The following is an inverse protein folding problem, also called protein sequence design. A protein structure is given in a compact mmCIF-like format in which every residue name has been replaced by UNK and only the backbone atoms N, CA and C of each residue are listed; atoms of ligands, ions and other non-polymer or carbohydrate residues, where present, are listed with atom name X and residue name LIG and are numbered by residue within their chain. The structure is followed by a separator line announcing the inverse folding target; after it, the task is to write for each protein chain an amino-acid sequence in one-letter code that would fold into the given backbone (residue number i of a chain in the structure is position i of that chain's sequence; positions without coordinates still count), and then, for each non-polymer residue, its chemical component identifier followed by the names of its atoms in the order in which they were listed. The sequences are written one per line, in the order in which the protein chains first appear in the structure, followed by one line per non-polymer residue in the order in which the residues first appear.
data_IF_714820967908
#
_entry.id   IF_714820967908
#
_cell.length_a   1.000
_cell.length_b   1.000
_cell.length_c   1.000
_cell.angle_alpha   90.00
_cell.angle_beta   90.00
_cell.angle_gamma   90.00
#
_symmetry.space_group_name_H-M   'P 1'
#
loop_
_entity.id
_entity.type
_entity.pdbx_description
1 polymer ?
#
# COMPACT_ATOMS: atom_id res chain seq x y z
N UNK A 1 3.93 -24.69 -22.42
CA UNK A 1 4.58 -24.40 -21.23
C UNK A 1 5.39 -22.98 -21.86
N UNK A 2 4.99 -21.81 -21.00
CA UNK A 2 5.53 -20.49 -21.44
C UNK A 2 5.18 -19.69 -20.10
N UNK A 3 7.17 -19.87 -19.74
CA UNK A 3 7.86 -19.56 -18.59
C UNK A 3 7.54 -18.16 -18.48
N UNK A 4 6.55 -17.48 -17.89
CA UNK A 4 6.55 -15.88 -17.54
C UNK A 4 7.54 -15.97 -16.56
N UNK A 5 8.71 -14.66 -16.99
CA UNK A 5 9.63 -14.47 -15.63
C UNK A 5 8.83 -14.13 -13.95
N UNK A 6 8.94 -14.48 -12.59
CA UNK A 6 8.35 -13.89 -11.43
C UNK A 6 8.68 -12.80 -11.32
N UNK A 7 9.22 -11.98 -12.44
CA UNK A 7 10.43 -10.53 -11.75
C UNK A 7 9.87 -9.17 -12.52
N UNK A 8 8.29 -9.37 -12.53
CA UNK A 8 7.61 -8.45 -13.07
C UNK A 8 6.99 -7.46 -11.70
N UNK A 9 7.44 -6.15 -11.39
CA UNK A 9 7.10 -5.42 -10.36
C UNK A 9 5.85 -5.30 -10.42
N UNK A 10 4.91 -5.79 -9.06
CA UNK A 10 3.38 -6.11 -9.61
C UNK A 10 3.11 -5.01 -10.67
N UNK A 11 2.13 -5.43 -11.46
CA UNK A 11 1.75 -4.97 -12.66
C UNK A 11 0.87 -3.71 -12.31
N UNK A 12 0.03 -3.90 -11.38
CA UNK A 12 -0.76 -2.17 -11.19
C UNK A 12 -0.16 -2.01 -9.54
N UNK A 13 0.02 -0.77 -8.91
CA UNK A 13 -0.18 -0.65 -7.51
C UNK A 13 -1.42 0.09 -7.32
N UNK A 14 -2.11 -0.12 -6.40
CA UNK A 14 -3.65 1.04 -5.64
C UNK A 14 -2.99 1.81 -4.36
N UNK A 15 -2.53 0.51 -3.61
CA UNK A 15 -1.99 1.27 -2.32
C UNK A 15 -0.78 0.33 -1.85
N UNK A 16 -0.18 0.79 -1.56
CA UNK A 16 0.94 0.01 -0.89
C UNK A 16 1.35 0.28 0.53
N UNK A 17 1.35 0.07 1.78
CA UNK A 17 1.47 0.47 3.17
C UNK A 17 2.85 -0.39 3.31
N UNK A 18 3.89 0.41 3.97
CA UNK A 18 5.32 0.16 4.55
C UNK A 18 5.59 0.73 5.56
N UNK A 19 5.25 -0.04 6.44
CA UNK A 19 5.71 -0.37 8.57
C UNK A 19 6.72 -0.41 8.49
N UNK A 20 7.47 0.34 9.30
CA UNK A 20 8.70 0.33 10.14
C UNK A 20 8.62 -1.03 11.43
N UNK A 21 7.88 -1.55 11.76
CA UNK A 21 7.30 -2.29 12.72
C UNK A 21 7.05 -3.79 12.65
N UNK A 22 7.70 -4.57 13.51
CA UNK A 22 7.47 -5.91 13.27
C UNK A 22 6.15 -6.45 13.20
N UNK A 23 5.58 -7.74 12.76
CA UNK A 23 4.57 -8.33 12.27
C UNK A 23 3.97 -8.63 13.62
N UNK A 24 4.30 -9.42 14.36
CA UNK A 24 4.02 -9.25 16.17
C UNK A 24 2.82 -7.44 16.24
N UNK A 25 3.71 -6.92 15.80
CA UNK A 25 3.14 -5.39 16.79
C UNK A 25 2.00 -5.07 15.77
N UNK A 26 2.30 -4.95 14.42
CA UNK A 26 1.15 -4.63 13.09
C UNK A 26 0.09 -5.98 13.30
N UNK A 27 0.02 -6.86 13.62
CA UNK A 27 -0.83 -7.67 13.84
C UNK A 27 -1.71 -7.25 14.75
N UNK A 28 -1.04 -7.04 15.65
CA UNK A 28 -2.12 -7.30 17.02
C UNK A 28 -2.56 -4.90 16.66
N UNK A 29 -2.18 -4.43 16.13
CA UNK A 29 -2.52 -3.22 15.64
C UNK A 29 -3.90 -3.29 14.89
N UNK A 30 -3.69 -4.34 14.02
CA UNK A 30 -4.65 -4.02 12.90
C UNK A 30 -6.11 -5.23 13.71
N UNK A 31 -5.38 -6.16 14.34
CA UNK A 31 -6.69 -6.65 15.30
C UNK A 31 -7.58 -5.40 15.60
N UNK A 32 -6.54 -5.00 16.94
CA UNK A 32 -7.39 -4.01 17.31
C UNK A 32 -8.21 -2.91 16.66
N UNK A 33 -8.05 -2.88 15.36
CA UNK A 33 -9.04 -2.21 14.38
C UNK A 33 -10.23 -2.84 13.87
N UNK A 34 -10.03 -4.10 13.45
CA UNK A 34 -11.17 -4.36 13.62
C UNK A 34 -11.75 -5.81 14.36
N UNK A 35 -11.49 -5.69 15.98
CA UNK A 35 -12.02 -6.66 16.78
C UNK A 35 -13.49 -6.71 16.95
N UNK A 36 -14.25 -4.82 16.71
CA UNK A 36 -15.57 -4.83 16.85
C UNK A 36 -16.71 -4.78 15.74
N UNK A 37 -15.61 -5.09 14.58
CA UNK A 37 -16.39 -5.10 12.85
C UNK A 37 -16.83 -6.26 12.49
N UNK A 38 -17.95 -6.46 12.68
CA UNK A 38 -18.34 -7.91 12.57
C UNK A 38 -18.43 -8.36 11.16
N UNK A 39 -18.28 -7.21 10.16
CA UNK A 39 -18.50 -7.83 8.68
C UNK A 39 -16.88 -8.05 7.62
N UNK A 40 -15.83 -7.91 8.95
CA UNK A 40 -14.38 -8.15 8.25
C UNK A 40 -13.60 -9.81 8.74
N UNK A 41 -13.09 -10.68 8.50
CA UNK A 41 -12.52 -11.44 9.10
C UNK A 41 -10.95 -11.36 8.75
N UNK A 42 -10.32 -11.57 9.76
CA UNK A 42 -8.53 -11.64 9.68
C UNK A 42 -8.49 -12.99 10.11
N UNK A 43 -7.23 -13.59 9.43
CA UNK A 43 -6.58 -14.91 9.35
C UNK A 43 -4.95 -14.80 9.21
N UNK A 44 -4.26 -15.77 9.67
CA UNK A 44 -3.02 -15.91 9.76
C UNK A 44 -2.70 -16.96 9.05
N UNK A 45 -2.27 -16.89 7.06
CA UNK A 45 -1.95 -18.21 7.06
C UNK A 45 -0.33 -17.77 5.94
N UNK A 46 0.12 -18.78 6.00
CA UNK A 46 1.50 -19.22 4.59
C UNK A 46 0.27 -18.84 3.31
N UNK A 47 -0.22 -17.91 3.34
CA UNK A 47 -0.19 -17.06 1.73
C UNK A 47 0.40 -17.03 1.14
N UNK A 48 0.92 -16.84 -0.27
CA UNK A 48 1.66 -16.82 -1.29
C UNK A 48 1.52 -14.78 -1.58
N UNK A 49 2.54 -14.25 -2.10
CA UNK A 49 2.00 -12.97 -2.46
C UNK A 49 1.34 -12.91 -4.15
N UNK A 50 1.54 -14.50 -4.91
CA UNK A 50 0.82 -14.41 -5.83
C UNK A 50 -0.76 -14.82 -5.41
N UNK A 51 -0.97 -14.97 -4.43
CA UNK A 51 -2.11 -15.13 -3.89
C UNK A 51 -3.43 -13.80 -4.05
N UNK A 52 -2.16 -12.80 -3.24
CA UNK A 52 -2.71 -11.52 -2.94
C UNK A 52 -2.47 -10.46 -3.75
N UNK A 53 -1.43 -10.79 -5.03
CA UNK A 53 -1.14 -9.85 -5.49
C UNK A 53 -1.69 -10.20 -7.04
N UNK A 54 -2.32 -11.32 -7.47
CA UNK A 54 -2.90 -11.94 -8.88
C UNK A 54 -4.60 -11.31 -8.86
N UNK A 55 -4.54 -11.18 -7.06
CA UNK A 55 -6.55 -11.71 -6.78
C UNK A 55 -6.65 -12.85 -6.70
N UNK A 56 -5.71 -14.04 -6.43
CA UNK A 56 -5.83 -15.30 -6.62
C UNK A 56 -7.17 -16.18 -5.87
N UNK A 57 -8.24 -15.61 -5.82
CA UNK A 57 -9.76 -15.72 -5.35
C UNK A 57 -10.40 -16.12 -6.03
N UNK A 58 -10.87 -16.69 -6.84
CA UNK A 58 -12.13 -16.70 -7.91
C UNK A 58 -13.64 -16.21 -8.02
N UNK A 59 -13.46 -15.55 -9.19
CA UNK A 59 -14.97 -14.69 -9.33
C UNK A 59 -15.39 -13.58 -8.11
N UNK A 60 -16.44 -13.18 -7.96
CA UNK A 60 -16.76 -11.97 -7.50
C UNK A 60 -16.86 -11.80 -5.37
N UNK A 61 -15.45 -11.82 -5.38
CA UNK A 61 -15.59 -11.66 -4.28
C UNK A 61 -14.72 -10.47 -2.95
N UNK A 62 -15.22 -10.02 -1.29
CA UNK A 62 -15.03 -8.95 -0.89
C UNK A 62 -13.24 -8.50 -0.97
N UNK A 63 -13.18 -6.86 -0.28
CA UNK A 63 -11.98 -6.03 -0.80
C UNK A 63 -11.00 -7.30 0.54
N UNK A 64 -10.03 -7.27 -0.08
CA UNK A 64 -8.73 -7.97 0.90
C UNK A 64 -7.32 -6.89 1.00
N UNK A 65 -6.90 -6.93 2.03
CA UNK A 65 -6.03 -6.40 2.62
C UNK A 65 -5.01 -7.48 2.80
N UNK A 66 -3.34 -7.19 2.65
CA UNK A 66 -2.64 -8.75 2.69
C UNK A 66 -1.34 -8.15 3.69
N UNK A 67 -0.57 -8.35 4.38
CA UNK A 67 0.40 -8.05 5.21
C UNK A 67 1.21 -9.00 5.39
N UNK A 68 2.37 -8.78 5.24
CA UNK A 68 3.50 -9.56 5.17
C UNK A 68 4.73 -9.03 5.82
N UNK A 69 5.64 -9.88 6.08
CA UNK A 69 7.14 -9.45 5.98
C UNK A 69 8.52 -9.67 4.81
N UNK A 70 8.57 -8.77 3.97
CA UNK A 70 9.33 -9.23 2.73
C UNK A 70 10.81 -9.91 3.09
N UNK A 71 11.17 -11.05 1.77
CA UNK A 71 12.37 -11.68 1.94
C UNK A 71 13.52 -10.60 1.75
N UNK A 72 13.38 -9.66 1.57
CA UNK A 72 14.24 -8.51 1.44
C UNK A 72 14.52 -7.55 2.40
N UNK A 73 13.79 -7.36 3.17
CA UNK A 73 12.95 -6.34 4.61
C UNK A 73 12.75 -7.06 5.58
N UNK A 74 13.49 -7.33 6.44
CA UNK A 74 12.39 -8.38 7.33
C UNK A 74 12.16 -7.51 9.13
N UNK A 75 12.71 -5.95 9.43
CA UNK A 75 12.49 -5.51 10.34
C UNK A 75 11.12 -4.52 9.74
N UNK A 76 10.58 -4.52 8.93
CA UNK A 76 9.09 -3.94 8.61
C UNK A 76 8.27 -4.89 7.81
N UNK A 77 7.12 -4.67 7.96
CA UNK A 77 5.61 -5.30 6.94
C UNK A 77 5.19 -4.13 6.25
N UNK A 78 4.74 -5.20 4.94
CA UNK A 78 4.23 -4.80 3.86
C UNK A 78 2.85 -4.88 3.70
N UNK A 79 2.02 -3.83 3.27
CA UNK A 79 0.67 -4.03 3.31
C UNK A 79 0.15 -4.06 1.48
N UNK A 80 -0.46 -4.58 0.97
CA UNK A 80 -1.12 -4.75 -0.32
C UNK A 80 -2.72 -4.79 -0.14
N UNK A 81 -2.95 -4.25 -1.14
CA UNK A 81 -4.21 -4.43 -1.52
C UNK A 81 -4.92 -3.79 -2.78
N UNK A 82 -6.38 -3.95 -3.35
CA UNK A 82 -6.86 -3.96 -4.78
C UNK A 82 -7.72 -2.83 -4.60
N UNK A 83 -8.39 -2.16 -3.39
CA UNK A 83 -9.05 -0.83 -3.14
C UNK A 83 -8.65 0.08 -2.74
N UNK A 84 -9.20 1.12 -3.06
CA UNK A 84 -8.44 2.72 -2.65
C UNK A 84 -9.01 3.12 -1.57
N UNK A 85 -10.25 2.99 -1.06
CA UNK A 85 -10.74 4.31 0.03
C UNK A 85 -10.98 4.29 1.31
N UNK A 86 -11.69 2.32 1.76
CA UNK A 86 -11.18 2.01 2.97
C UNK A 86 -9.80 1.75 3.53
N UNK A 87 -9.23 1.45 2.70
CA UNK A 87 -7.71 1.37 3.25
C UNK A 87 -6.45 1.99 2.85
N UNK A 88 -6.49 3.67 2.77
CA UNK A 88 -6.16 4.46 3.08
C UNK A 88 -6.45 5.15 4.41
N UNK A 89 -7.69 4.87 4.85
CA UNK A 89 -7.69 5.08 6.98
C UNK A 89 -7.27 4.11 7.39
N UNK A 90 -7.00 2.91 6.72
CA UNK A 90 -6.29 1.88 7.62
C UNK A 90 -5.13 2.57 7.76
N UNK A 91 -4.24 2.63 6.38
CA UNK A 91 -2.91 2.69 6.84
C UNK A 91 -2.51 4.27 7.70
N UNK A 92 -3.22 5.34 7.83
CA UNK A 92 -3.52 6.35 8.71
C UNK A 92 -2.97 5.86 10.08
N UNK A 93 -4.21 4.88 10.11
CA UNK A 93 -4.69 4.63 11.78
C UNK A 93 -3.65 3.71 12.24
N UNK A 94 -2.83 2.71 11.50
CA UNK A 94 -1.57 1.88 11.60
C UNK A 94 -0.80 3.17 11.68
N UNK A 95 -0.16 3.99 10.64
CA UNK A 95 0.78 4.92 11.56
C UNK A 95 0.82 5.79 12.18
N UNK A 96 -0.54 5.96 12.52
CA UNK A 96 -0.80 7.18 14.19
C UNK A 96 -0.79 6.14 15.14
N UNK A 97 -0.79 4.54 15.34
CA UNK A 97 -0.89 3.78 16.29
C UNK A 97 0.83 2.63 16.49
N UNK A 98 1.42 3.06 15.34
CA UNK A 98 2.78 2.39 15.54
C UNK A 98 4.01 3.21 15.72
N UNK A 99 5.32 3.06 16.46
CA UNK A 99 5.97 3.65 16.26
C UNK A 99 7.15 3.60 15.46
N UNK A 100 7.89 4.06 15.17
CA UNK A 100 8.76 4.05 13.44
C UNK A 100 8.48 4.91 12.50
N UNK A 101 9.27 5.17 11.24
CA UNK A 101 8.70 5.61 10.12
C UNK A 101 7.78 4.55 9.40
N UNK A 102 6.83 5.12 8.86
CA UNK A 102 5.82 4.64 7.81
C UNK A 102 5.79 5.19 6.63
N UNK A 103 5.50 4.56 5.45
CA UNK A 103 5.29 4.83 4.25
C UNK A 103 3.91 4.28 3.64
N UNK A 104 3.53 5.62 3.05
CA UNK A 104 2.42 4.92 2.08
C UNK A 104 2.72 5.23 0.48
N UNK A 105 2.20 4.44 -0.59
CA UNK A 105 2.05 4.43 -2.20
C UNK A 105 1.19 4.42 -2.38
N UNK A 106 0.60 4.99 -3.83
CA UNK A 106 -0.57 5.03 -4.35
C UNK A 106 -0.01 5.19 -5.32
N UNK A 107 -0.22 3.92 -6.68
CA UNK A 107 -0.13 4.62 -7.91
C UNK A 107 -0.73 3.84 -8.93
N UNK A 108 -1.73 4.73 -9.81
CA UNK A 108 -2.71 4.24 -10.82
C UNK A 108 -2.64 5.10 -12.13
N UNK A 109 -2.75 4.13 -13.09
CA UNK A 109 -2.42 5.02 -13.99
C UNK A 109 -3.88 4.49 -14.88
N UNK A 110 -4.65 4.06 -14.42
CA UNK A 110 -6.57 3.80 -14.54
C UNK A 110 -6.97 5.37 -15.38
N UNK A 111 -7.69 5.51 -16.65
CA UNK A 111 -8.21 6.16 -17.08
C UNK A 111 -9.31 6.89 -16.10
N UNK A 112 -9.66 7.92 -15.82
CA UNK A 112 -10.77 8.63 -15.01
C UNK A 112 -10.18 8.64 -12.75
N UNK A 113 -9.42 7.58 -12.95
CA UNK A 113 -8.29 6.95 -11.69
C UNK A 113 -6.88 7.27 -11.95
N UNK A 114 -6.26 8.35 -12.32
CA UNK A 114 -5.08 8.23 -12.03
C UNK A 114 -4.72 9.57 -10.66
N UNK A 115 -3.72 8.71 -10.27
CA UNK A 115 -3.22 9.32 -8.99
C UNK A 115 -1.41 8.51 -8.64
N UNK A 116 -1.08 9.34 -8.08
CA UNK A 116 0.42 8.86 -7.59
C UNK A 116 0.28 9.75 -6.52
N UNK A 117 1.24 9.18 -5.38
CA UNK A 117 0.41 9.91 -4.40
C UNK A 117 1.79 8.80 -3.44
N UNK A 118 2.86 10.10 -2.30
CA UNK A 118 3.35 9.58 -1.28
C UNK A 118 2.74 10.43 0.03
N UNK A 119 3.06 9.46 1.18
CA UNK A 119 2.99 9.66 2.25
C UNK A 119 3.73 9.02 3.38
N UNK A 120 4.67 9.84 4.04
CA UNK A 120 5.66 9.78 5.34
C UNK A 120 5.25 10.29 6.51
N UNK A 121 5.00 9.07 7.37
CA UNK A 121 5.21 9.36 9.13
C UNK A 121 6.35 9.06 9.42
N UNK A 122 6.46 9.97 11.02
CA UNK A 122 7.56 9.89 11.74
C UNK A 122 7.34 9.55 13.33
N UNK A 123 7.31 8.72 13.91
CA UNK A 123 6.70 8.62 15.29
C UNK A 123 5.44 8.69 15.13
N UNK A 124 4.46 8.65 14.49
CA UNK A 124 3.11 9.05 14.30
C UNK A 124 2.67 10.25 14.07
N UNK A 125 3.55 11.05 13.79
CA UNK A 125 3.47 12.24 13.07
C UNK A 125 3.19 12.06 11.60
N UNK A 126 2.62 12.79 10.82
CA UNK A 126 2.85 12.97 9.37
C UNK A 126 3.70 13.99 9.00
N UNK A 127 4.84 13.73 8.19
CA UNK A 127 5.97 14.48 8.11
C UNK A 127 6.03 14.98 6.77
N UNK A 128 5.50 13.85 5.84
CA UNK A 128 5.57 14.59 4.25
C UNK A 128 4.55 13.66 4.02
N UNK A 129 3.67 14.69 2.62
CA UNK A 129 2.72 14.51 1.96
C UNK A 129 2.55 14.63 0.23
N UNK A 130 2.88 14.40 -0.73
CA UNK A 130 3.01 14.90 -1.79
C UNK A 130 2.00 13.65 -3.07
N UNK A 131 1.03 14.31 -3.67
CA UNK A 131 -0.19 13.74 -4.45
C UNK A 131 0.37 14.72 -5.87
N UNK A 132 -0.22 13.56 -7.01
CA UNK A 132 -0.84 14.31 -8.36
C UNK A 132 -1.68 13.15 -8.19
N UNK A 133 -3.43 14.00 -8.59
CA UNK A 133 -4.09 13.44 -8.53
C UNK A 133 -5.22 13.56 -10.15
N UNK A 134 -6.13 12.81 -10.99
CA UNK A 134 -6.49 13.21 -11.60
C UNK A 134 -8.50 13.54 -11.32
N UNK A 135 -8.61 14.44 -11.32
CA UNK A 135 -10.37 14.82 -10.50
C UNK A 135 -10.93 15.06 -11.65
N UNK A 136 -12.19 14.55 -11.95
CA UNK A 136 -13.09 15.38 -13.31
C UNK A 136 -12.44 15.93 -14.52
N UNK A 137 -11.41 15.01 -15.22
CA UNK A 137 -10.44 15.85 -16.14
C UNK A 137 -9.44 16.84 -15.50
N UNK A 138 -9.79 17.12 -14.82
CA UNK A 138 -8.57 18.36 -14.38
C UNK A 138 -7.37 17.55 -13.06
N UNK A 139 -6.34 17.77 -13.70
CA UNK A 139 -5.62 17.16 -12.84
C UNK A 139 -4.78 18.81 -11.78
N UNK A 140 -4.80 17.81 -10.39
CA UNK A 140 -4.27 18.43 -9.13
C UNK A 140 -3.01 18.03 -8.69
N UNK A 141 -2.64 18.80 -7.94
CA UNK A 141 -1.17 18.84 -7.08
C UNK A 141 -0.89 19.29 -5.71
N UNK A 142 -0.94 18.82 -4.89
CA UNK A 142 -0.63 18.88 -2.94
C UNK A 142 -0.05 18.68 -2.59
N UNK A 143 1.31 19.04 -2.18
CA UNK A 143 2.11 18.68 -1.10
C UNK A 143 2.19 19.56 0.45
N UNK A 144 2.59 18.98 1.34
CA UNK A 144 2.72 19.07 2.83
C UNK A 144 3.59 18.67 3.36
N UNK A 145 4.02 19.57 4.55
CA UNK A 145 5.10 19.04 5.38
C UNK A 145 6.95 19.54 4.20
N UNK A 146 7.85 18.92 5.20
CA UNK A 146 9.28 19.52 4.16
C UNK A 146 10.02 18.70 3.20
N UNK A 147 10.08 18.59 2.10
CA UNK A 147 10.53 18.05 1.50
C UNK A 147 12.32 16.71 1.59
N UNK A 148 11.76 15.69 1.72
CA UNK A 148 12.97 14.79 2.43
C UNK A 148 14.11 15.32 1.41
N UNK A 149 15.48 14.99 1.75
CA UNK A 149 16.97 15.13 1.09
C UNK A 149 16.78 14.71 -0.42
N UNK A 150 16.26 13.65 -0.56
CA UNK A 150 16.28 12.77 -1.94
C UNK A 150 14.72 13.41 -2.27
N UNK A 151 14.13 13.80 -2.25
CA UNK A 151 12.73 14.18 -3.42
C UNK A 151 13.50 14.92 -4.55
N UNK A 152 12.98 14.64 -5.91
CA UNK A 152 13.06 15.09 -6.91
C UNK A 152 12.35 16.97 -7.10
N UNK A 153 12.22 17.80 -5.87
CA UNK A 153 11.74 19.09 -5.89
C UNK A 153 11.28 19.39 -7.25
N UNK A 154 12.68 20.08 -8.01
CA UNK A 154 12.78 20.36 -9.21
C UNK A 154 11.14 19.58 -9.86
N UNK A 155 11.08 18.68 -10.09
CA UNK A 155 9.52 18.15 -10.76
C UNK A 155 8.31 18.94 -10.86
N UNK A 156 8.55 18.98 -9.32
CA UNK A 156 7.51 19.58 -8.53
C UNK A 156 6.85 20.81 -9.46
N UNK A 157 7.60 21.69 -10.09
CA UNK A 157 7.33 22.62 -10.48
C UNK A 157 6.99 22.52 -11.98
N UNK A 158 7.26 21.04 -12.52
CA UNK A 158 6.72 21.37 -13.82
C UNK A 158 5.27 21.75 -14.54
N UNK A 159 5.40 22.31 -15.14
CA UNK A 159 4.65 23.15 -15.70
C UNK A 159 2.74 22.38 -16.00
N UNK A 160 3.10 21.09 -16.43
CA UNK A 160 2.33 20.04 -16.32
C UNK A 160 1.92 19.38 -15.15
N UNK A 161 0.85 19.63 -14.37
CA UNK A 161 0.90 18.68 -12.79
C UNK A 161 0.84 17.38 -12.97
N UNK A 162 0.19 16.84 -14.01
CA UNK A 162 0.78 14.83 -13.95
C UNK A 162 1.89 14.69 -14.08
N UNK A 163 2.91 15.81 -14.84
CA UNK A 163 4.30 14.97 -15.02
C UNK A 163 5.03 15.83 -13.35
N UNK A 164 4.74 16.21 -12.11
CA UNK A 164 5.26 16.57 -11.23
C UNK A 164 5.53 15.54 -9.95
N UNK A 165 4.91 14.22 -10.27
CA UNK A 165 4.72 13.17 -9.51
C UNK A 165 4.65 11.88 -10.34
N UNK A 166 5.95 11.05 -10.58
CA UNK A 166 5.63 9.73 -11.33
C UNK A 166 5.70 8.68 -10.64
N UNK A 167 5.70 7.33 -10.97
CA UNK A 167 5.59 5.85 -10.28
C UNK A 167 7.19 5.86 -10.36
N UNK A 168 8.04 6.31 -10.94
CA UNK A 168 9.37 5.84 -11.39
C UNK A 168 9.85 6.71 -9.88
N UNK A 169 9.66 8.06 -9.58
CA UNK A 169 10.18 8.72 -8.32
C UNK A 169 9.39 7.99 -7.22
N UNK A 170 8.18 7.61 -7.28
CA UNK A 170 7.44 7.06 -5.96
C UNK A 170 8.93 5.66 -5.35
N UNK A 171 9.37 5.05 -6.61
CA UNK A 171 10.17 3.86 -6.56
C UNK A 171 11.39 3.99 -5.87
N UNK A 172 12.21 5.33 -6.42
CA UNK A 172 13.30 5.92 -6.17
C UNK A 172 12.80 6.20 -4.47
N UNK A 173 11.73 6.78 -4.06
CA UNK A 173 11.64 7.56 -3.09
C UNK A 173 11.74 6.29 -1.61
N UNK A 174 10.89 5.48 -2.34
CA UNK A 174 10.80 3.90 -1.21
C UNK A 174 11.78 3.17 -1.35
N UNK A 175 13.19 3.49 -2.23
CA UNK A 175 14.19 2.99 -1.94
C UNK A 175 15.23 3.86 -1.28
N UNK A 176 15.27 4.60 -1.63
CA UNK A 176 15.85 5.95 -0.38
C UNK A 176 15.44 5.61 1.26
N UNK A 177 13.89 5.37 1.72
CA UNK A 177 13.60 4.75 3.15
C UNK A 177 14.13 3.21 3.52
N UNK A 178 14.81 2.98 2.55
CA UNK A 178 15.53 2.11 2.43
C UNK A 178 14.32 0.44 1.89
N UNK A 179 13.09 0.67 1.25
CA UNK A 179 12.14 -0.24 0.95
C UNK A 179 12.40 -0.73 -0.40
N UNK A 180 13.48 -1.43 -0.30
CA UNK A 180 14.11 -2.02 -1.65
C UNK A 180 12.56 -2.09 -2.82
N UNK A 181 11.84 -1.79 -3.30
CA UNK A 181 10.16 -1.96 -3.73
C UNK A 181 10.21 -2.86 -5.43
N UNK A 182 11.39 -2.06 -6.10
CA UNK A 182 11.71 -2.69 -7.47
C UNK A 182 12.80 -4.25 -7.15
N UNK A 183 13.65 -4.34 -6.05
CA UNK A 183 14.43 -5.43 -6.23
C UNK A 183 13.96 -6.88 -6.01
N UNK A 184 14.15 -7.67 -7.44
CA UNK A 184 13.56 -9.39 -6.95
C UNK A 184 13.04 -9.83 -5.84
N UNK A 185 12.21 -10.47 -5.66
CA UNK A 185 12.05 -11.07 -4.26
C UNK A 185 11.71 -9.73 -3.17
N UNK A 186 11.42 -8.72 -3.33
CA UNK A 186 11.27 -8.13 -2.40
C UNK A 186 9.80 -8.11 -2.40
N UNK A 187 8.79 -8.40 -3.37
CA UNK A 187 7.48 -8.98 -3.11
C UNK A 187 7.01 -10.02 -2.46
N UNK A 188 8.20 -11.12 -2.63
CA UNK A 188 8.06 -12.33 -1.83
C UNK A 188 8.15 -12.68 0.05
N UNK A 189 6.93 -13.55 0.34
CA UNK A 189 7.10 -13.35 1.49
C UNK A 189 7.88 -14.81 2.05
N UNK A 190 8.37 -14.41 3.14
CA UNK A 190 9.19 -15.24 4.16
C UNK A 190 8.39 -15.70 5.50
N UNK A 191 7.27 -16.42 5.30
CA UNK A 191 6.69 -17.09 6.32
C UNK A 191 4.96 -16.96 6.00
N UNK A 192 4.50 -16.69 7.12
CA UNK A 192 2.47 -16.70 7.37
C UNK A 192 2.15 -14.86 7.27
N UNK A 193 1.50 -14.93 6.43
CA UNK A 193 1.05 -13.27 6.03
C UNK A 193 -0.37 -13.43 6.82
N UNK A 194 -1.00 -12.15 7.24
CA UNK A 194 -1.96 -11.57 7.95
C UNK A 194 -2.74 -11.30 6.60
N UNK A 195 -4.12 -11.76 6.47
CA UNK A 195 -4.96 -11.10 5.45
C UNK A 195 -5.94 -10.33 6.55
N UNK A 196 -6.78 -9.60 5.97
CA UNK A 196 -8.13 -9.09 6.48
C UNK A 196 -8.84 -8.69 5.09
N UNK A 197 -10.40 -9.26 5.50
CA UNK A 197 -11.22 -9.55 4.39
C UNK A 197 -12.40 -8.89 4.79
N UNK A 198 -13.41 -8.63 4.40
CA UNK A 198 -15.02 -7.87 4.26
C UNK A 198 -15.12 -9.57 4.50
N UNK A 199 -16.47 -9.69 5.06
CA UNK A 199 -17.36 -11.18 4.83
C UNK A 199 -18.22 -10.95 3.87
N UNK A 200 -18.49 -11.76 2.74
CA UNK A 200 -19.40 -12.12 2.08
C UNK A 200 -20.98 -11.55 2.72
N UNK A 201 -21.82 -10.39 2.33
CA UNK A 201 -23.44 -10.57 2.97
C UNK A 201 -23.76 -11.79 2.64
N UNK A 202 -24.44 -12.25 3.61
CA UNK A 202 -25.02 -13.76 3.42
C UNK A 202 -26.35 -13.11 2.32
N UNK A 203 -26.56 -14.00 1.27
CA UNK A 203 -28.01 -13.99 0.28
C UNK A 203 -29.25 -14.05 1.27
N UNK A 204 -30.06 -13.08 1.51
CA UNK A 204 -31.11 -13.28 2.04
C UNK A 204 -31.29 -11.97 3.24
N UNK A 205 -30.26 -11.72 3.69
CA UNK A 205 -30.44 -10.59 4.61
C UNK A 205 -30.93 -9.21 4.63
N UNK A 206 -31.95 -8.86 4.47
CA UNK A 206 -32.43 -7.19 4.20
C UNK A 206 -32.72 -6.60 5.73
N UNK A 207 -31.99 -5.76 5.53
CA UNK A 207 -32.72 -4.78 6.66
C UNK A 207 -34.02 -4.27 6.94
#
# INVERSE_FOLDING_TARGET
MSDVPVNEPAPSWRICGLFGAPMPTVAGAVSGVFAERDNYEIGLAGMSFDEVATGGLPGDRPSVGAFFTSCRRRDGVVMLTNQQDGWFTLCNVLARRLDGCHLRLASSNLPGSQVQSLTVWDDRAEIRHVHVLQDDARWDFMQSGTPLPWENVEKYRSRAKRDRLSREMLIGYANALGWPIDADGFWSADGDALWVREKRPVPGSRC
#
